data_IF_369129261700
#
_entry.id   IF_369129261700
#
_cell.length_a   1.000
_cell.length_b   1.000
_cell.length_c   1.000
_cell.angle_alpha   90.00
_cell.angle_beta   90.00
_cell.angle_gamma   90.00
#
_symmetry.space_group_name_H-M   'P 1'
#
loop_
_entity.id
_entity.type
_entity.pdbx_description
1 polymer ?
#
# COMPACT_ATOMS: atom_id res chain seq x y z
N UNK A 1 7.69 -7.46 26.28
CA UNK A 1 5.75 -7.61 27.04
C UNK A 1 4.88 -6.92 26.44
N UNK A 2 4.20 -7.05 25.32
CA UNK A 2 3.06 -6.65 24.43
C UNK A 2 2.45 -6.08 25.73
N UNK A 3 1.97 -4.69 26.19
CA UNK A 3 0.80 -4.14 27.31
C UNK A 3 -0.98 -4.87 26.42
N UNK A 4 -1.06 -5.49 26.42
CA UNK A 4 -2.54 -5.85 25.91
C UNK A 4 -3.75 -4.44 26.80
N UNK A 5 -3.78 -3.12 25.96
CA UNK A 5 -3.96 -2.12 26.10
C UNK A 5 -5.49 -2.19 25.87
N UNK A 6 -6.18 -2.43 27.05
CA UNK A 6 -7.68 -2.36 26.69
C UNK A 6 -8.45 -1.46 26.87
N UNK A 7 -8.73 -1.12 25.66
CA UNK A 7 -9.43 -0.15 25.95
C UNK A 7 -10.98 -0.03 26.29
N UNK A 8 -11.13 1.08 26.98
CA UNK A 8 -12.73 0.46 27.67
C UNK A 8 -13.42 2.24 27.31
N UNK A 9 -14.91 2.00 27.61
CA UNK A 9 -15.91 2.89 27.18
C UNK A 9 -15.75 3.79 26.07
N UNK A 10 -15.59 4.98 26.37
CA UNK A 10 -15.51 6.27 24.66
C UNK A 10 -14.26 6.43 23.67
N UNK A 11 -12.79 5.19 24.90
CA UNK A 11 -11.94 5.58 23.94
C UNK A 11 -11.25 4.45 23.45
N UNK A 12 -12.65 3.44 23.12
CA UNK A 12 -13.10 2.12 22.23
C UNK A 12 -13.28 2.91 21.30
N UNK A 13 -14.38 3.84 21.44
CA UNK A 13 -14.95 4.31 19.82
C UNK A 13 -13.73 5.36 19.55
N UNK A 14 -12.84 5.81 20.21
CA UNK A 14 -12.19 6.58 19.47
C UNK A 14 -11.08 6.07 18.88
N UNK A 15 -10.52 5.21 19.77
CA UNK A 15 -9.82 3.51 18.35
C UNK A 15 -10.07 3.35 17.62
N UNK A 16 -11.18 3.20 17.34
CA UNK A 16 -11.48 2.56 15.97
C UNK A 16 -11.72 3.82 14.75
N UNK A 17 -12.48 4.64 15.51
CA UNK A 17 -12.14 6.30 14.62
C UNK A 17 -11.32 6.62 13.92
N UNK A 18 -10.09 6.35 14.97
CA UNK A 18 -8.86 6.58 14.63
C UNK A 18 -8.41 5.53 13.81
N UNK A 19 -8.61 3.99 13.87
CA UNK A 19 -8.46 3.31 12.87
C UNK A 19 -8.60 4.21 11.79
N UNK A 20 -9.51 4.21 11.16
CA UNK A 20 -10.51 4.01 10.13
C UNK A 20 -9.93 5.71 9.83
N UNK A 21 -9.76 6.61 10.39
CA UNK A 21 -8.92 7.61 9.82
C UNK A 21 -7.54 7.40 9.30
N UNK A 22 -6.79 6.51 9.83
CA UNK A 22 -5.81 5.90 9.81
C UNK A 22 -5.97 5.70 7.89
N UNK A 23 -6.77 4.68 7.85
CA UNK A 23 -6.92 4.31 6.43
C UNK A 23 -7.20 5.49 5.68
N UNK A 24 -7.91 6.19 5.86
CA UNK A 24 -8.73 7.22 4.92
C UNK A 24 -7.51 7.76 4.72
N UNK A 25 -6.84 8.74 5.63
CA UNK A 25 -5.38 9.15 5.76
C UNK A 25 -4.50 8.68 4.63
N UNK A 26 -4.57 7.86 4.27
CA UNK A 26 -3.63 6.92 3.68
C UNK A 26 -4.16 6.87 2.21
N UNK A 27 -5.28 6.62 1.75
CA UNK A 27 -5.51 7.19 0.46
C UNK A 27 -6.34 8.53 -0.33
N UNK A 28 -5.77 9.61 0.89
CA UNK A 28 -6.05 11.09 0.71
C UNK A 28 -5.23 11.79 -0.48
N UNK A 29 -4.21 11.19 -0.60
CA UNK A 29 -3.74 11.59 -2.05
C UNK A 29 -4.37 11.10 -3.57
N UNK A 30 -4.10 9.61 -3.06
CA UNK A 30 -5.19 8.63 -5.03
C UNK A 30 -6.01 9.73 -4.96
N UNK A 31 -7.12 9.73 -3.80
CA UNK A 31 -8.45 10.47 -3.93
C UNK A 31 -7.96 12.35 -4.92
N UNK A 32 -7.21 13.23 -4.13
CA UNK A 32 -7.25 13.98 -4.84
C UNK A 32 -6.80 14.26 -6.47
N UNK A 33 -6.03 12.89 -6.70
CA UNK A 33 -5.43 12.68 -8.08
C UNK A 33 -6.52 11.78 -8.63
N UNK A 34 -7.86 11.15 -8.35
CA UNK A 34 -8.32 10.50 -9.20
C UNK A 34 -9.19 10.98 -10.45
N UNK A 35 -9.03 12.74 -10.35
CA UNK A 35 -9.90 13.15 -11.77
C UNK A 35 -8.80 12.67 -12.62
N UNK A 36 -7.37 13.32 -12.64
CA UNK A 36 -6.45 13.11 -13.90
C UNK A 36 -6.48 11.74 -14.16
N UNK A 37 -7.49 10.71 -13.76
CA UNK A 37 -7.25 9.03 -14.63
C UNK A 37 -8.25 9.17 -15.01
N UNK A 38 -9.85 9.78 -14.35
CA UNK A 38 -11.11 9.79 -14.95
C UNK A 38 -11.35 10.48 -15.93
N UNK A 39 -10.55 11.39 -16.30
CA UNK A 39 -10.83 12.35 -16.86
C UNK A 39 -10.73 11.68 -18.97
N UNK A 40 -10.24 10.34 -18.31
CA UNK A 40 -9.96 9.61 -20.18
C UNK A 40 -10.74 8.75 -20.13
N UNK A 41 -12.04 8.67 -18.95
CA UNK A 41 -12.97 7.85 -18.96
C UNK A 41 -14.23 8.12 -19.95
N UNK A 42 -14.91 7.27 -20.70
CA UNK A 42 -15.71 7.76 -22.27
C UNK A 42 -16.94 8.07 -21.19
N UNK A 43 -17.35 8.40 -19.75
CA UNK A 43 -18.26 8.53 -19.16
C UNK A 43 -17.74 8.85 -17.71
N UNK A 44 -18.15 9.70 -17.09
CA UNK A 44 -18.14 10.28 -15.70
C UNK A 44 -18.81 9.14 -14.84
N UNK A 45 -19.38 8.08 -14.87
CA UNK A 45 -19.97 7.19 -14.10
C UNK A 45 -19.00 6.05 -14.17
N UNK A 46 -17.99 6.03 -15.15
CA UNK A 46 -17.33 4.73 -15.28
C UNK A 46 -15.96 4.34 -15.04
N UNK A 47 -16.05 5.07 -13.47
CA UNK A 47 -14.57 5.00 -12.39
C UNK A 47 -15.32 4.41 -11.34
N UNK A 48 -17.02 4.40 -11.41
CA UNK A 48 -17.13 3.99 -9.48
C UNK A 48 -17.33 2.67 -9.69
N UNK A 49 -18.05 1.86 -11.02
CA UNK A 49 -17.33 0.30 -10.12
C UNK A 49 -16.09 -0.32 -10.32
N UNK A 50 -15.20 -0.09 -11.19
CA UNK A 50 -14.02 -0.60 -11.00
C UNK A 50 -13.07 0.02 -9.61
N UNK A 51 -13.27 1.45 -9.18
CA UNK A 51 -13.11 1.60 -7.97
C UNK A 51 -13.87 1.22 -6.54
N UNK A 52 -15.06 0.74 -6.83
CA UNK A 52 -16.07 0.31 -5.44
C UNK A 52 -15.55 -1.31 -5.55
N UNK A 53 -15.25 -1.95 -6.60
CA UNK A 53 -14.65 -3.07 -6.42
C UNK A 53 -13.30 -3.99 -6.38
N UNK A 54 -12.34 -3.35 -6.89
CA UNK A 54 -11.08 -2.95 -6.93
C UNK A 54 -10.28 -3.01 -5.76
N UNK A 55 -10.63 -1.67 -5.47
CA UNK A 55 -9.84 -0.80 -3.64
C UNK A 55 -10.44 -2.35 -2.71
N UNK A 56 -11.58 -2.22 -2.26
CA UNK A 56 -12.12 -3.33 -1.03
C UNK A 56 -10.87 -4.25 -1.41
N UNK A 57 -11.49 -5.06 -2.56
CA UNK A 57 -10.83 -6.28 -3.02
C UNK A 57 -9.20 -6.75 -2.65
N UNK A 58 -8.60 -5.66 -3.66
CA UNK A 58 -7.23 -5.58 -3.76
C UNK A 58 -6.54 -5.38 -1.62
N UNK A 59 -7.18 -4.20 -0.95
CA UNK A 59 -7.20 -4.41 0.58
C UNK A 59 -7.27 -5.66 0.92
N UNK A 60 -8.30 -6.25 0.69
CA UNK A 60 -8.43 -7.60 1.41
C UNK A 60 -7.70 -8.43 1.07
N UNK A 61 -7.25 -8.73 -0.03
CA UNK A 61 -6.23 -9.61 -0.44
C UNK A 61 -4.78 -9.44 0.15
N UNK A 62 -4.62 -7.97 0.01
CA UNK A 62 -3.30 -7.63 0.67
C UNK A 62 -2.88 -7.64 1.87
N UNK A 63 -4.00 -7.13 3.10
CA UNK A 63 -4.29 -7.65 4.60
C UNK A 63 -4.41 -8.62 4.89
N UNK A 64 -5.05 -10.26 4.24
CA UNK A 64 -4.91 -11.26 4.42
C UNK A 64 -3.67 -12.19 4.06
N UNK A 65 -2.48 -11.56 3.19
CA UNK A 65 -1.36 -11.91 3.33
C UNK A 65 -0.63 -11.25 3.86
N UNK A 66 -0.60 -10.15 4.51
CA UNK A 66 0.32 -9.59 5.29
C UNK A 66 -0.19 -9.76 7.08
N UNK A 67 -1.30 -10.68 7.25
CA UNK A 67 -1.47 -10.87 8.54
C UNK A 67 -0.87 -12.60 8.75
N UNK A 68 -1.26 -13.39 7.37
CA UNK A 68 -0.22 -14.48 7.26
C UNK A 68 1.13 -14.28 7.27
N UNK A 69 1.49 -13.81 6.59
CA UNK A 69 3.20 -13.58 6.96
C UNK A 69 3.54 -13.07 7.42
N UNK A 70 3.02 -11.57 8.33
CA UNK A 70 3.41 -11.01 9.92
C UNK A 70 3.76 -12.16 10.66
N UNK A 71 2.31 -13.26 10.96
CA UNK A 71 1.72 -14.07 11.51
C UNK A 71 2.68 -15.63 11.38
N UNK A 72 3.21 -15.54 10.30
CA UNK A 72 4.43 -16.64 10.09
C UNK A 72 5.49 -16.38 10.58
N UNK A 73 5.98 -15.11 10.79
CA UNK A 73 7.18 -14.69 11.27
C UNK A 73 7.26 -14.54 12.61
N UNK A 74 6.28 -14.52 13.55
CA UNK A 74 6.23 -14.81 15.15
C UNK A 74 6.37 -16.55 15.00
N UNK A 75 6.21 -16.89 14.35
CA UNK A 75 6.49 -18.54 14.66
C UNK A 75 8.03 -19.07 13.85
N UNK A 76 8.75 -18.07 13.10
CA UNK A 76 9.91 -18.25 12.30
C UNK A 76 11.39 -17.28 13.44
N UNK A 77 10.74 -16.81 13.93
CA UNK A 77 12.01 -15.83 14.73
C UNK A 77 10.94 -14.87 15.82
N UNK A 78 9.84 -15.84 16.69
CA UNK A 78 9.75 -15.32 18.02
C UNK A 78 9.04 -14.04 17.89
N UNK A 79 9.12 -13.09 16.93
CA UNK A 79 8.02 -11.86 17.05
C UNK A 79 7.69 -11.76 16.24
N UNK A 80 6.25 -10.49 15.96
CA UNK A 80 6.08 -10.41 14.37
C UNK A 80 6.91 -9.62 13.51
N UNK A 81 7.30 -9.67 12.48
CA UNK A 81 7.49 -8.57 11.75
C UNK A 81 6.42 -8.06 10.78
N UNK A 82 6.13 -7.06 10.51
CA UNK A 82 4.98 -6.31 10.10
C UNK A 82 5.64 -5.85 8.41
N UNK A 83 6.89 -5.04 8.73
CA UNK A 83 7.54 -4.95 7.07
C UNK A 83 7.84 -5.70 6.70
N UNK A 84 7.43 -5.75 5.28
CA UNK A 84 8.17 -6.67 4.47
C UNK A 84 9.33 -6.58 4.16
N UNK A 85 9.83 -5.38 4.52
CA UNK A 85 11.65 -5.48 3.76
C UNK A 85 12.72 -5.86 5.08
N UNK A 86 12.17 -5.80 6.28
CA UNK A 86 12.54 -5.90 7.51
C UNK A 86 11.99 -7.66 7.91
N UNK A 87 11.47 -8.18 7.01
CA UNK A 87 11.09 -9.66 7.22
C UNK A 87 12.17 -10.33 6.17
N UNK A 88 12.48 -9.49 5.12
CA UNK A 88 13.28 -10.23 4.25
C UNK A 88 14.79 -10.09 4.36
N UNK A 89 15.01 -8.72 5.24
CA UNK A 89 16.54 -8.36 5.60
C UNK A 89 16.78 -9.63 6.51
N UNK A 90 15.58 -9.60 7.09
CA UNK A 90 15.63 -10.93 8.45
C UNK A 90 15.91 -12.37 8.02
N UNK A 91 15.43 -12.78 7.31
CA UNK A 91 15.63 -14.43 6.71
C UNK A 91 16.92 -13.90 5.77
N UNK A 92 17.22 -13.26 5.25
CA UNK A 92 18.56 -13.22 4.47
C UNK A 92 19.99 -13.54 5.97
N UNK A 93 19.58 -12.67 6.75
CA UNK A 93 20.32 -13.29 7.52
C UNK A 93 20.19 -14.46 8.87
N UNK A 94 19.39 -14.58 8.94
CA UNK A 94 18.97 -15.90 9.46
C UNK A 94 18.89 -17.53 9.05
N UNK A 95 19.20 -16.92 7.56
CA UNK A 95 19.12 -18.36 7.03
C UNK A 95 20.15 -18.23 5.44
N UNK A 96 21.01 -18.10 5.51
CA UNK A 96 21.89 -17.59 4.58
C UNK A 96 22.29 -18.58 3.63
N UNK A 97 20.99 -19.10 2.95
CA UNK A 97 21.53 -20.44 1.58
C UNK A 97 21.82 -19.75 0.42
N UNK A 98 22.19 -20.12 -1.12
CA UNK A 98 21.44 -19.35 -2.31
C UNK A 98 20.30 -19.37 -2.93
N UNK A 99 19.24 -20.51 -1.93
CA UNK A 99 17.83 -20.09 -2.53
C UNK A 99 17.28 -18.94 -1.93
N UNK A 100 17.72 -18.84 -0.54
CA UNK A 100 17.19 -17.74 0.23
C UNK A 100 17.79 -16.35 -0.77
N UNK A 101 18.77 -16.00 -0.91
CA UNK A 101 19.69 -14.89 -0.96
C UNK A 101 18.68 -14.66 -2.83
N UNK A 102 18.41 -15.98 -3.64
CA UNK A 102 17.76 -15.87 -5.11
C UNK A 102 16.11 -15.32 -4.85
N UNK A 103 15.27 -16.15 -3.72
CA UNK A 103 13.93 -15.55 -3.27
C UNK A 103 13.69 -14.22 -3.36
N UNK A 104 14.84 -13.86 -2.13
CA UNK A 104 14.76 -12.48 -1.67
C UNK A 104 14.84 -11.58 -2.49
N UNK A 105 15.91 -11.35 -3.73
CA UNK A 105 15.92 -10.82 -4.69
C UNK A 105 15.16 -10.97 -5.56
N UNK A 106 14.03 -11.70 -6.15
CA UNK A 106 13.17 -11.63 -6.83
C UNK A 106 12.04 -10.76 -6.12
N UNK A 107 11.70 -11.15 -4.58
CA UNK A 107 11.04 -10.42 -4.34
C UNK A 107 10.65 -9.45 -4.23
N UNK A 108 12.00 -9.08 -3.61
CA UNK A 108 12.50 -7.57 -3.47
C UNK A 108 12.73 -6.72 -4.97
N UNK A 109 12.80 -7.24 -5.88
CA UNK A 109 12.40 -6.94 -7.09
C UNK A 109 11.00 -6.64 -7.39
N UNK A 110 10.47 -7.86 -7.50
CA UNK A 110 8.43 -7.30 -7.87
C UNK A 110 8.41 -5.90 -6.45
N UNK A 111 8.95 -5.47 -5.21
CA UNK A 111 8.19 -5.04 -4.60
C UNK A 111 9.13 -3.33 -5.08
N UNK A 112 10.23 -3.41 -5.71
CA UNK A 112 10.62 -1.94 -6.52
C UNK A 112 9.96 -1.62 -7.55
N UNK A 113 9.92 -2.58 -8.29
CA UNK A 113 8.80 -2.38 -9.61
C UNK A 113 7.27 -1.96 -9.18
N UNK A 114 6.88 -2.63 -8.19
CA UNK A 114 5.59 -2.11 -7.64
C UNK A 114 5.71 -0.92 -6.38
N UNK A 115 6.65 -0.70 -6.40
CA UNK A 115 6.76 1.42 -5.99
C UNK A 115 7.20 1.64 -6.96
N UNK A 116 7.75 1.38 -7.40
CA UNK A 116 7.69 2.67 -8.87
C UNK A 116 6.66 2.58 -9.69
N UNK A 117 5.95 1.72 -10.08
CA UNK A 117 4.60 1.50 -10.86
C UNK A 117 3.59 2.55 -9.98
N UNK A 118 3.43 2.38 -8.46
CA UNK A 118 2.47 3.02 -7.67
C UNK A 118 3.12 4.27 -7.77
N UNK A 119 3.70 4.96 -7.75
CA UNK A 119 4.84 6.36 -7.37
C UNK A 119 4.32 7.58 -9.13
N UNK A 120 4.64 6.21 -10.42
CA UNK A 120 4.09 6.98 -11.44
C UNK A 120 3.09 7.19 -11.52
N UNK A 121 1.78 6.12 -11.07
CA UNK A 121 0.79 5.96 -11.32
C UNK A 121 -0.34 7.62 -9.87
N UNK A 122 0.22 7.43 -9.35
CA UNK A 122 0.06 8.33 -7.67
C UNK A 122 0.53 9.74 -7.93
N UNK A 123 2.02 10.36 -8.26
CA UNK A 123 2.25 11.74 -8.41
C UNK A 123 2.88 11.97 -10.31
N UNK A 124 3.52 10.78 -10.85
CA UNK A 124 4.04 11.28 -11.39
C UNK A 124 2.61 11.78 -13.12
N UNK A 125 1.69 11.29 -12.93
CA UNK A 125 0.45 11.64 -14.04
C UNK A 125 -0.05 12.52 -13.60
N UNK A 126 -0.69 12.98 -12.52
CA UNK A 126 -0.77 14.31 -11.95
C UNK A 126 0.19 15.57 -11.94
N UNK A 127 1.53 15.08 -11.75
CA UNK A 127 2.35 16.55 -12.20
C UNK A 127 2.51 16.76 -13.55
N UNK A 128 2.24 15.88 -14.32
CA UNK A 128 2.49 15.69 -15.88
C UNK A 128 1.20 16.55 -15.73
N UNK A 129 0.02 16.65 -15.41
CA UNK A 129 -1.37 17.11 -15.77
C UNK A 129 -1.16 18.35 -15.05
N UNK A 130 -0.79 18.92 -14.19
CA UNK A 130 -0.40 20.36 -13.99
C UNK A 130 0.42 21.07 -14.75
N UNK A 131 1.72 20.26 -15.09
CA UNK A 131 2.61 21.10 -16.31
C UNK A 131 1.93 21.42 -17.26
N UNK A 132 1.39 20.61 -17.94
CA UNK A 132 0.21 21.00 -18.96
C UNK A 132 -0.50 21.85 -19.30
N UNK A 133 -0.89 21.99 -18.15
CA UNK A 133 -2.12 23.00 -17.83
C UNK A 133 -1.65 24.34 -17.21
N UNK A 134 -0.12 24.74 -16.68
CA UNK A 134 0.57 25.42 -16.59
C UNK A 134 1.39 26.13 -18.10
N UNK A 135 2.05 25.53 -18.77
CA UNK A 135 2.63 25.58 -19.85
C UNK A 135 2.25 24.90 -21.38
N UNK A 136 0.80 25.19 -21.54
CA UNK A 136 -0.03 24.74 -23.00
C UNK A 136 1.45 25.45 -24.29
N UNK A 137 1.74 25.75 -24.47
CA UNK A 137 1.93 26.59 -25.94
C UNK A 137 4.01 25.95 -25.86
N UNK A 138 4.40 25.03 -25.03
CA UNK A 138 5.77 24.66 -24.47
C UNK A 138 5.94 22.81 -25.15
N UNK A 139 4.54 22.41 -25.06
CA UNK A 139 4.96 21.05 -25.45
C UNK A 139 3.62 20.40 -26.14
N UNK A 140 3.61 21.16 -26.94
CA UNK A 140 2.71 20.70 -28.46
C UNK A 140 2.94 19.85 -29.24
#
# INVERSE_FOLDING_TARGET
>A
MWMYVYFTGSLRGWAWMSGIMSCVSSFSTLMVNNPDFTRFATRPSAAFWPQLLTIPIGFAVTCFFGVIVGSSSNVIFGQPIWSPLDLLSKLLDSQPSSGTRAGVFFISLAFALAQLGVNIAANSISAGSDLTALLPNSLS
#
